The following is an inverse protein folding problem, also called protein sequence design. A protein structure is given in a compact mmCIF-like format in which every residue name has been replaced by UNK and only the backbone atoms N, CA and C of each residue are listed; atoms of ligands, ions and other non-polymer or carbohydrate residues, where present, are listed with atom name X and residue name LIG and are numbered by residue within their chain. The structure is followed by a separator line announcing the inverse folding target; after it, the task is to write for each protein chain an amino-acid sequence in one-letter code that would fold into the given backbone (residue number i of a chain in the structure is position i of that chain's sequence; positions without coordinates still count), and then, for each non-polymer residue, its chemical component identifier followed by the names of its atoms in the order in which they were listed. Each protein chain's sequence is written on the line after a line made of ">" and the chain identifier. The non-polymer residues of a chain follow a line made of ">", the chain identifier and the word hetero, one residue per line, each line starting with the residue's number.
data_IF_763066295718
#
_entry.id   IF_763066295718
#
_cell.length_a   1.000
_cell.length_b   1.000
_cell.length_c   1.000
_cell.angle_alpha   90.00
_cell.angle_beta   90.00
_cell.angle_gamma   90.00
#
_symmetry.space_group_name_H-M   'P 1'
#
loop_
_entity.id
_entity.type
_entity.pdbx_description
1 polymer ?
#
# COMPACT_ATOMS: atom_id res chain seq x y z
N UNK A 1 -11.04 71.70 -12.22
CA UNK A 1 -10.14 71.24 -12.56
C UNK A 1 -9.55 69.83 -12.25
N UNK A 2 -8.89 68.75 -12.71
CA UNK A 2 -9.10 68.07 -14.04
C UNK A 2 -10.19 66.95 -14.06
N UNK A 3 -10.28 66.75 -15.55
CA UNK A 3 -10.80 65.55 -15.85
C UNK A 3 -9.93 63.83 -15.77
N UNK A 4 -10.10 63.13 -16.18
CA UNK A 4 -9.87 62.27 -17.18
C UNK A 4 -10.19 60.37 -16.36
N UNK A 5 -11.64 60.13 -16.88
CA UNK A 5 -11.76 58.99 -17.99
C UNK A 5 -11.75 57.86 -17.99
N UNK A 6 -12.34 56.77 -17.96
CA UNK A 6 -12.25 55.52 -18.32
C UNK A 6 -10.78 54.47 -18.57
N UNK A 7 -11.10 53.33 -18.00
CA UNK A 7 -10.88 52.19 -18.27
C UNK A 7 -11.46 50.87 -17.93
N UNK A 8 -12.16 50.40 -18.93
CA UNK A 8 -12.90 49.15 -18.94
C UNK A 8 -12.58 48.34 -19.62
N UNK A 9 -11.97 47.15 -18.77
CA UNK A 9 -11.10 45.82 -19.78
C UNK A 9 -12.24 44.29 -19.33
N UNK A 10 -12.71 44.53 -20.56
CA UNK A 10 -13.64 43.58 -20.93
C UNK A 10 -12.60 42.70 -21.65
N UNK A 11 -12.34 40.79 -21.40
CA UNK A 11 -11.50 39.97 -21.89
C UNK A 11 -13.03 39.14 -21.72
N UNK A 12 -13.40 38.92 -22.81
CA UNK A 12 -14.17 37.44 -23.67
C UNK A 12 -13.09 37.05 -24.06
N UNK A 13 -12.83 35.59 -23.34
CA UNK A 13 -12.41 34.43 -23.94
C UNK A 13 -13.30 33.48 -24.34
N UNK A 14 -13.86 33.29 -25.57
CA UNK A 14 -14.74 32.49 -26.43
C UNK A 14 -14.74 30.70 -26.38
N UNK A 15 -15.18 29.95 -25.91
CA UNK A 15 -15.52 28.23 -26.29
C UNK A 15 -15.46 28.65 -27.53
N UNK A 16 -14.30 27.16 -27.74
CA UNK A 16 -14.23 26.99 -29.13
C UNK A 16 -14.77 25.16 -28.74
N UNK A 17 -15.97 24.55 -30.24
CA UNK A 17 -17.04 23.95 -29.97
C UNK A 17 -16.22 22.63 -30.70
N UNK A 18 -16.40 21.36 -30.26
CA UNK A 18 -16.96 19.89 -30.65
C UNK A 18 -16.08 19.25 -31.53
N UNK A 19 -16.16 18.07 -31.29
CA UNK A 19 -15.94 17.11 -32.30
C UNK A 19 -16.22 15.63 -31.46
N UNK A 20 -16.42 14.29 -31.82
CA UNK A 20 -18.05 14.25 -32.21
C UNK A 20 -18.49 12.80 -32.04
N UNK A 21 -19.47 12.57 -32.26
CA UNK A 21 -20.46 11.41 -32.04
C UNK A 21 -20.31 10.30 -33.62
N UNK A 22 -20.74 9.23 -33.18
CA UNK A 22 -21.16 8.17 -34.21
C UNK A 22 -20.41 7.09 -34.34
N UNK A 23 -21.37 5.61 -34.06
CA UNK A 23 -22.69 5.42 -34.07
C UNK A 23 -22.65 4.44 -33.50
N UNK A 24 -24.02 4.37 -33.45
CA UNK A 24 -25.36 3.28 -33.41
C UNK A 24 -25.95 2.65 -34.59
N UNK A 25 -25.53 1.34 -35.33
CA UNK A 25 -26.78 0.79 -35.89
C UNK A 25 -26.74 -0.79 -35.32
N UNK A 26 -27.78 -0.99 -34.55
CA UNK A 26 -29.15 -1.46 -35.06
C UNK A 26 -28.59 -3.42 -35.90
N UNK A 27 -29.77 -4.11 -34.66
CA UNK A 27 -29.75 -5.88 -34.83
C UNK A 27 -30.69 -5.54 -36.12
N UNK A 28 -30.82 -6.48 -37.11
CA UNK A 28 -31.35 -7.92 -37.01
C UNK A 28 -31.14 -8.81 -38.31
N UNK A 29 -31.82 -9.85 -37.67
CA UNK A 29 -32.49 -10.98 -38.05
C UNK A 29 -31.54 -11.74 -39.34
N UNK A 30 -30.96 -12.96 -38.98
CA UNK A 30 -31.13 -14.48 -39.73
C UNK A 30 -32.28 -14.31 -40.31
N UNK A 31 -31.56 -15.21 -41.75
CA UNK A 31 -32.40 -16.89 -42.38
C UNK A 31 -31.16 -17.51 -43.09
N UNK A 32 -30.39 -18.05 -43.06
CA UNK A 32 -30.56 -20.03 -43.15
C UNK A 32 -30.33 -20.21 -44.79
N UNK A 33 -29.10 -20.87 -44.88
CA UNK A 33 -29.00 -21.74 -45.44
C UNK A 33 -28.05 -23.20 -45.35
N UNK A 34 -28.51 -24.21 -45.75
CA UNK A 34 -27.88 -25.67 -45.44
C UNK A 34 -26.71 -25.57 -46.06
N UNK A 35 -25.45 -26.38 -44.94
CA UNK A 35 -24.41 -27.32 -45.65
C UNK A 35 -24.22 -27.68 -44.47
N UNK A 36 -24.26 -29.04 -44.41
CA UNK A 36 -23.24 -29.85 -42.77
C UNK A 36 -21.62 -30.00 -43.79
N UNK A 37 -21.23 -30.08 -42.87
CA UNK A 37 -19.77 -30.89 -42.48
C UNK A 37 -18.90 -30.80 -41.25
N UNK A 38 -19.34 -31.77 -39.90
CA UNK A 38 -18.15 -31.96 -39.07
C UNK A 38 -17.86 -30.88 -38.51
N UNK A 39 -18.29 -30.76 -37.38
CA UNK A 39 -17.60 -30.21 -35.75
C UNK A 39 -17.92 -31.41 -34.48
N UNK A 40 -16.74 -32.14 -34.42
CA UNK A 40 -17.02 -32.81 -33.18
C UNK A 40 -17.30 -32.63 -31.55
N UNK A 41 -18.63 -33.09 -31.17
CA UNK A 41 -18.84 -33.10 -29.97
C UNK A 41 -17.74 -32.90 -28.92
N UNK A 42 -17.02 -31.81 -28.38
CA UNK A 42 -16.04 -32.15 -27.29
C UNK A 42 -17.52 -31.80 -26.04
N UNK A 43 -17.18 -32.98 -25.10
CA UNK A 43 -17.60 -33.24 -23.79
C UNK A 43 -17.58 -31.80 -22.93
N UNK A 44 -18.74 -30.97 -23.13
CA UNK A 44 -18.62 -30.01 -21.78
C UNK A 44 -17.56 -30.35 -20.72
N UNK A 45 -16.68 -29.32 -20.60
CA UNK A 45 -15.73 -29.35 -19.87
C UNK A 45 -15.84 -29.10 -18.59
N UNK A 46 -16.13 -29.80 -17.58
CA UNK A 46 -16.58 -30.04 -15.94
C UNK A 46 -15.99 -29.17 -15.36
N UNK A 47 -16.88 -27.80 -15.09
CA UNK A 47 -16.92 -26.52 -14.06
C UNK A 47 -15.74 -27.30 -13.10
N UNK A 48 -14.54 -26.59 -13.43
CA UNK A 48 -13.32 -26.32 -12.33
C UNK A 48 -13.86 -25.66 -11.48
N UNK A 49 -14.23 -26.38 -10.62
CA UNK A 49 -14.70 -25.45 -8.88
C UNK A 49 -13.52 -24.93 -8.76
N UNK A 50 -13.44 -23.44 -9.52
CA UNK A 50 -12.64 -22.66 -8.53
C UNK A 50 -12.84 -22.79 -7.27
N UNK A 51 -12.37 -23.57 -5.96
CA UNK A 51 -12.28 -23.24 -4.79
C UNK A 51 -11.16 -22.47 -4.93
N UNK A 52 -12.33 -21.14 -4.90
CA UNK A 52 -11.76 -19.81 -3.97
C UNK A 52 -11.33 -20.18 -2.93
N UNK A 53 -9.66 -20.57 -3.20
CA UNK A 53 -8.64 -20.19 -1.89
C UNK A 53 -9.26 -18.90 -0.81
N UNK A 54 -9.82 -18.99 0.26
CA UNK A 54 -10.03 -17.80 1.19
C UNK A 54 -8.67 -16.92 0.37
N UNK A 55 -9.33 -15.36 0.52
CA UNK A 55 -8.13 -14.73 1.00
C UNK A 55 -7.70 -14.64 2.34
N UNK A 56 -6.07 -14.88 2.91
CA UNK A 56 -6.47 -14.67 3.93
C UNK A 56 -5.82 -13.24 4.41
N UNK A 57 -5.86 -12.64 5.38
CA UNK A 57 -5.87 -11.21 5.93
C UNK A 57 -5.14 -11.05 7.31
N UNK A 58 -4.93 -10.24 7.84
CA UNK A 58 -4.46 -9.93 8.84
C UNK A 58 -3.64 -11.29 9.54
N UNK A 59 -4.03 -11.59 11.00
CA UNK A 59 -3.39 -12.63 11.32
C UNK A 59 -3.40 -13.62 10.87
N UNK A 60 -4.04 -14.40 10.04
CA UNK A 60 -4.48 -15.24 9.39
C UNK A 60 -3.19 -15.75 8.31
N UNK A 61 -3.06 -14.33 7.36
CA UNK A 61 -1.60 -13.85 6.34
C UNK A 61 -0.51 -14.06 7.21
N UNK A 62 -0.54 -13.58 8.31
CA UNK A 62 0.99 -13.58 9.25
C UNK A 62 1.13 -14.85 9.19
N UNK A 63 0.28 -15.69 10.05
CA UNK A 63 0.38 -17.14 10.13
C UNK A 63 0.99 -18.02 8.99
N UNK A 64 0.54 -17.34 7.96
CA UNK A 64 1.08 -18.17 6.88
C UNK A 64 2.18 -17.92 6.20
N UNK A 65 2.69 -16.94 6.53
CA UNK A 65 3.93 -15.67 6.04
C UNK A 65 4.77 -16.59 6.89
N UNK A 66 4.72 -17.12 8.59
CA UNK A 66 6.03 -17.21 9.00
C UNK A 66 5.72 -18.45 9.04
N UNK A 67 4.92 -19.31 8.40
CA UNK A 67 4.86 -20.40 8.27
C UNK A 67 6.00 -21.27 6.79
N UNK A 68 6.12 -20.38 6.40
CA UNK A 68 6.81 -20.20 4.57
C UNK A 68 8.44 -19.36 4.67
N UNK A 69 8.38 -18.65 5.26
CA UNK A 69 10.06 -17.65 5.48
C UNK A 69 11.07 -18.64 6.37
N UNK A 70 12.14 -18.57 5.32
CA UNK A 70 13.38 -18.54 6.09
C UNK A 70 13.24 -17.70 7.07
N UNK A 71 13.74 -17.58 8.30
CA UNK A 71 14.47 -17.30 9.54
C UNK A 71 15.88 -16.81 9.69
N UNK A 72 16.44 -15.79 9.32
CA UNK A 72 17.49 -15.44 9.32
C UNK A 72 18.03 -14.62 11.03
N UNK A 73 19.42 -14.80 11.36
CA UNK A 73 19.39 -13.44 12.23
C UNK A 73 19.49 -12.28 11.81
N UNK A 74 19.75 -11.28 12.63
CA UNK A 74 19.47 -9.58 12.26
C UNK A 74 20.38 -8.61 13.65
N UNK A 75 21.33 -8.18 13.19
CA UNK A 75 21.96 -7.23 14.09
C UNK A 75 21.67 -5.73 13.99
N UNK A 76 21.37 -5.14 15.24
CA UNK A 76 21.32 -3.54 15.61
C UNK A 76 22.33 -3.22 13.97
N UNK A 77 23.55 -2.97 14.22
CA UNK A 77 24.71 -2.40 12.95
C UNK A 77 24.01 -2.75 12.25
N UNK A 78 23.70 -3.82 11.80
CA UNK A 78 23.17 -4.70 10.16
C UNK A 78 22.05 -3.56 9.66
N UNK A 79 20.77 -3.45 10.49
CA UNK A 79 19.85 -2.95 10.41
C UNK A 79 20.20 -1.26 9.99
N UNK A 80 21.30 -0.57 11.16
CA UNK A 80 21.33 0.41 10.81
C UNK A 80 22.02 1.08 9.29
N UNK A 81 23.11 0.33 8.99
CA UNK A 81 24.03 0.48 7.93
C UNK A 81 22.92 0.32 6.16
N UNK A 82 22.09 -0.28 6.41
CA UNK A 82 21.30 -0.18 5.48
C UNK A 82 19.42 0.16 5.31
N UNK A 83 19.07 0.74 4.27
CA UNK A 83 18.09 1.48 4.04
C UNK A 83 17.04 0.27 3.69
N UNK A 84 15.61 0.46 4.36
CA UNK A 84 14.63 -0.56 3.97
C UNK A 84 13.69 -0.09 3.39
N UNK A 85 12.91 -1.02 2.07
CA UNK A 85 12.26 -0.04 1.10
C UNK A 85 11.00 -0.58 0.59
N UNK A 86 10.17 -0.91 0.99
CA UNK A 86 8.64 -1.00 0.43
C UNK A 86 8.08 0.15 -0.80
N UNK A 87 8.00 -0.56 -1.76
CA UNK A 87 7.57 -0.27 -2.85
C UNK A 87 6.00 -0.56 -3.27
N UNK A 88 4.97 -0.11 -2.76
CA UNK A 88 3.39 -0.79 -3.26
C UNK A 88 2.99 -0.84 -4.20
N UNK A 89 3.75 0.34 -4.71
CA UNK A 89 3.27 0.79 -6.25
C UNK A 89 4.51 1.78 -6.96
N UNK A 90 4.32 1.41 -8.77
CA UNK A 90 5.61 1.68 -8.91
C UNK A 90 6.40 3.22 -8.52
N UNK A 91 5.65 4.49 -8.18
CA UNK A 91 5.72 6.03 -7.67
C UNK A 91 5.54 6.18 -6.18
N UNK A 92 5.16 4.64 -5.58
CA UNK A 92 5.31 4.91 -3.94
C UNK A 92 6.09 3.70 -3.39
N UNK A 93 7.50 5.07 -2.50
CA UNK A 93 8.12 4.55 -1.99
C UNK A 93 8.54 4.60 -0.32
N UNK A 94 8.19 3.90 0.59
CA UNK A 94 7.90 3.81 1.97
C UNK A 94 9.48 3.04 2.23
N UNK A 95 10.07 3.71 3.19
CA UNK A 95 11.31 3.45 4.10
C UNK A 95 11.16 3.49 5.58
N UNK A 96 11.97 2.25 5.77
CA UNK A 96 12.58 2.05 7.45
C UNK A 96 13.80 2.98 7.52
N UNK A 97 14.21 3.95 8.51
CA UNK A 97 15.96 3.91 8.44
C UNK A 97 16.00 3.84 9.93
N UNK A 98 16.58 2.95 10.07
CA UNK A 98 17.23 2.76 11.56
C UNK A 98 18.63 3.33 12.25
N UNK A 99 18.54 3.87 13.53
CA UNK A 99 19.61 4.98 14.08
C UNK A 99 20.23 4.08 15.39
N UNK A 100 21.18 4.41 15.75
CA UNK A 100 21.45 4.24 17.18
C UNK A 100 20.90 4.31 18.21
N UNK A 101 20.81 3.62 19.19
CA UNK A 101 19.99 3.29 20.74
C UNK A 101 18.23 3.06 20.12
N UNK A 102 17.91 2.39 19.37
CA UNK A 102 16.76 1.51 18.90
C UNK A 102 15.75 2.81 18.67
N UNK A 103 16.22 4.00 17.95
CA UNK A 103 15.38 4.51 17.26
C UNK A 103 15.66 4.50 15.81
N UNK A 104 14.68 5.33 15.18
CA UNK A 104 14.51 5.79 13.81
C UNK A 104 13.75 6.49 12.82
N UNK A 105 13.13 6.30 11.76
CA UNK A 105 12.43 7.00 10.76
C UNK A 105 12.07 6.05 10.14
N UNK A 106 10.30 6.15 10.14
CA UNK A 106 9.58 5.30 9.18
C UNK A 106 8.79 6.43 7.98
N UNK A 107 8.96 6.47 6.86
CA UNK A 107 8.35 6.90 6.32
C UNK A 107 7.31 6.40 5.27
N UNK A 108 5.68 6.62 5.03
CA UNK A 108 4.88 6.24 4.44
C UNK A 108 4.39 7.37 3.31
N UNK A 109 5.03 6.74 1.73
CA UNK A 109 4.71 7.45 0.44
C UNK A 109 3.01 7.82 0.36
N UNK A 110 2.00 7.35 1.01
CA UNK A 110 0.55 7.99 1.21
C UNK A 110 0.43 8.79 2.03
N UNK A 111 1.78 9.24 3.16
CA UNK A 111 2.01 9.91 4.37
C UNK A 111 2.75 11.27 4.06
N UNK A 112 2.26 12.40 4.64
CA UNK A 112 2.92 13.87 3.88
C UNK A 112 4.28 13.91 5.21
N UNK A 113 4.40 12.84 5.96
CA UNK A 113 5.45 12.85 7.41
C UNK A 113 6.05 11.75 7.49
N UNK A 114 7.21 11.95 7.63
CA UNK A 114 7.95 11.12 8.46
C UNK A 114 7.52 10.92 10.21
N UNK A 115 7.40 9.91 10.45
CA UNK A 115 7.04 9.55 11.46
C UNK A 115 8.76 8.66 12.83
N UNK A 116 8.02 9.47 13.70
CA UNK A 116 9.72 9.02 14.60
C UNK A 116 8.84 7.30 14.95
N UNK A 117 10.17 6.36 14.82
CA UNK A 117 9.86 5.12 15.20
C UNK A 117 11.23 5.16 16.13
N UNK A 118 10.89 3.94 16.95
CA UNK A 118 11.71 2.88 18.18
C UNK A 118 11.45 1.66 17.58
N UNK A 119 13.12 0.85 17.89
CA UNK A 119 12.86 -0.34 17.46
C UNK A 119 13.68 -1.36 18.25
N UNK A 120 13.36 -2.76 18.93
CA UNK A 120 14.00 -3.57 19.18
C UNK A 120 13.98 -4.90 18.78
N UNK A 121 15.20 -5.55 18.73
CA UNK A 121 15.45 -6.64 18.28
C UNK A 121 15.33 -7.50 19.43
N UNK A 122 14.17 -8.79 18.79
CA UNK A 122 14.11 -9.90 20.00
C UNK A 122 14.19 -10.95 19.16
N UNK A 123 15.64 -11.79 19.66
CA UNK A 123 15.60 -12.91 18.84
C UNK A 123 15.82 -12.69 17.04
N UNK A 124 15.03 -13.23 16.61
CA UNK A 124 14.97 -13.07 14.85
C UNK A 124 14.03 -12.05 14.95
N UNK A 125 13.32 -11.33 15.25
CA UNK A 125 12.33 -10.27 15.36
C UNK A 125 12.67 -9.44 15.64
N UNK A 126 12.32 -7.99 14.33
CA UNK A 126 12.46 -6.85 14.67
C UNK A 126 10.63 -6.30 14.76
N UNK A 127 11.17 -5.34 16.04
CA UNK A 127 9.70 -4.99 16.46
C UNK A 127 10.00 -3.35 16.32
N UNK A 128 8.99 -2.56 16.02
CA UNK A 128 9.12 -1.10 15.56
C UNK A 128 7.73 -0.87 15.80
N UNK A 129 8.00 0.33 16.93
CA UNK A 129 6.80 0.80 17.25
C UNK A 129 6.93 2.59 16.52
N UNK A 130 5.72 3.14 15.75
CA UNK A 130 5.74 4.12 15.43
C UNK A 130 4.91 5.07 16.18
N UNK A 131 5.50 6.56 16.13
CA UNK A 131 4.90 7.75 16.99
C UNK A 131 4.02 8.60 16.40
N UNK A 132 2.58 9.28 16.50
CA UNK A 132 1.70 9.90 15.70
C UNK A 132 2.79 11.23 16.32
N UNK A 133 2.34 12.34 15.09
CA UNK A 133 2.32 14.00 15.51
C UNK A 133 1.60 13.92 16.50
N UNK A 134 1.43 15.10 17.62
CA UNK A 134 0.62 15.19 18.35
C UNK A 134 -0.47 16.48 17.88
N UNK A 135 -1.16 16.33 18.12
CA UNK A 135 -2.68 16.91 17.57
C UNK A 135 -2.58 18.31 17.95
N UNK A 136 -3.02 19.78 17.75
CA UNK A 136 -3.28 20.44 18.30
C UNK A 136 -4.17 20.42 19.70
N UNK A 137 -4.72 19.70 19.76
CA UNK A 137 -5.27 19.85 21.00
C UNK A 137 -4.84 18.72 22.46
N UNK A 138 -3.49 18.53 22.14
CA UNK A 138 -2.69 17.99 22.55
C UNK A 138 -1.67 18.39 23.73
N UNK A 139 -2.07 19.33 24.46
CA UNK A 139 -1.39 20.70 25.70
C UNK A 139 -0.63 20.08 25.89
N UNK A 140 0.43 18.47 26.32
CA UNK A 140 1.24 18.24 26.36
C UNK A 140 1.97 17.95 25.53
N UNK A 141 2.14 18.09 24.43
CA UNK A 141 2.68 17.35 23.48
C UNK A 141 3.24 15.95 22.96
N UNK A 142 2.87 15.12 24.03
CA UNK A 142 3.02 14.12 24.09
C UNK A 142 2.78 13.33 22.60
N UNK A 143 4.18 12.42 21.76
CA UNK A 143 4.10 11.68 21.12
C UNK A 143 2.83 10.55 21.52
N UNK A 144 1.80 9.78 20.61
CA UNK A 144 1.06 8.59 21.17
C UNK A 144 1.45 7.61 19.88
N UNK A 145 2.01 6.26 20.47
CA UNK A 145 2.38 5.20 19.62
C UNK A 145 0.95 5.05 18.87
N UNK A 146 1.27 4.76 18.02
CA UNK A 146 -0.06 4.42 17.16
C UNK A 146 -0.16 3.46 16.13
N UNK A 147 1.23 2.69 16.17
CA UNK A 147 1.95 1.17 15.54
C UNK A 147 2.73 0.64 15.94
N UNK A 148 2.67 -0.94 16.18
CA UNK A 148 3.11 -1.96 16.43
C UNK A 148 3.65 -2.81 15.73
N UNK A 149 4.82 -3.05 15.01
CA UNK A 149 4.53 -3.97 13.78
C UNK A 149 6.10 -4.80 13.97
N UNK A 150 5.73 -6.26 13.71
CA UNK A 150 6.87 -7.34 14.09
C UNK A 150 7.35 -7.53 12.65
N UNK A 151 8.79 -7.89 12.26
CA UNK A 151 8.93 -8.21 11.30
C UNK A 151 10.22 -9.50 11.42
N UNK A 152 10.18 -10.35 10.51
CA UNK A 152 11.49 -11.18 10.62
C UNK A 152 12.12 -10.74 9.58
N UNK A 153 13.50 -11.03 9.29
CA UNK A 153 14.73 -11.07 8.41
C UNK A 153 14.65 -12.59 7.72
N UNK A 154 14.87 -12.23 6.45
CA UNK A 154 14.99 -13.66 5.69
C UNK A 154 16.66 -14.01 5.29
N UNK A 155 17.14 -13.07 5.41
CA UNK A 155 18.56 -13.11 4.46
C UNK A 155 18.54 -11.36 3.61
N UNK A 156 17.56 -11.50 3.41
CA UNK A 156 17.41 -10.26 1.75
C UNK A 156 16.67 -9.05 2.30
N UNK A 157 15.68 -9.42 3.15
CA UNK A 157 14.69 -8.03 3.43
C UNK A 157 13.80 -8.60 4.73
N UNK A 158 12.97 -7.46 5.65
CA UNK A 158 12.29 -7.52 6.61
C UNK A 158 11.02 -7.74 6.30
N UNK A 159 10.34 -8.65 6.22
CA UNK A 159 8.78 -9.28 6.26
C UNK A 159 8.03 -8.89 7.21
N UNK A 160 6.90 -8.30 7.30
CA UNK A 160 6.06 -7.90 7.98
C UNK A 160 4.94 -9.15 8.29
N UNK A 161 4.96 -9.77 9.58
CA UNK A 161 4.66 -11.08 10.05
C UNK A 161 3.87 -10.57 11.42
N UNK A 162 3.73 -9.50 11.68
CA UNK A 162 2.56 -8.35 12.15
C UNK A 162 2.25 -7.18 12.70
N UNK A 163 1.01 -6.56 13.22
CA UNK A 163 1.04 -5.15 13.17
C UNK A 163 -0.20 -5.03 13.86
N UNK A 164 -0.26 -4.18 14.82
CA UNK A 164 -0.61 -3.88 15.83
C UNK A 164 -1.33 -2.05 15.95
N UNK A 165 -1.91 -1.55 15.77
CA UNK A 165 -2.65 -0.49 15.32
C UNK A 165 -3.50 -0.21 16.94
N UNK A 166 -3.00 1.35 17.52
CA UNK A 166 -4.02 1.76 18.37
C UNK A 166 -4.51 3.19 18.22
N UNK A 167 -5.48 3.11 18.88
CA UNK A 167 -6.62 4.58 18.46
C UNK A 167 -5.86 5.63 20.06
N UNK A 168 -6.64 6.95 19.82
CA UNK A 168 -6.27 7.63 21.10
C UNK A 168 -6.61 7.12 22.19
N UNK A 169 -7.05 6.22 22.15
CA UNK A 169 -7.91 5.78 23.97
C UNK A 169 -6.95 4.63 24.05
N UNK A 170 -6.18 4.25 23.24
CA UNK A 170 -5.03 3.36 23.55
C UNK A 170 -5.82 1.82 22.92
N UNK A 171 -6.91 1.59 22.59
CA UNK A 171 -7.65 0.29 22.28
C UNK A 171 -6.45 -0.25 20.93
N UNK A 172 -5.63 -1.92 20.84
CA UNK A 172 -5.47 -2.05 20.21
C UNK A 172 -6.25 -2.92 18.78
N UNK A 173 -5.85 -3.44 17.61
CA UNK A 173 -6.74 -3.71 17.01
C UNK A 173 -5.36 -4.26 16.02
N UNK A 174 -5.57 -5.62 15.46
CA UNK A 174 -4.76 -6.06 13.86
C UNK A 174 -5.09 -5.77 12.70
N UNK A 175 -4.45 -4.88 11.81
CA UNK A 175 -5.49 -4.40 10.65
C UNK A 175 -5.51 -5.69 9.63
N UNK A 176 -6.82 -5.30 8.77
CA UNK A 176 -6.72 -6.44 7.78
C UNK A 176 -5.73 -6.33 6.63
N UNK A 177 -4.67 -6.71 6.83
CA UNK A 177 -3.51 -6.54 5.96
C UNK A 177 -3.72 -7.73 5.09
N UNK A 178 -3.70 -7.92 3.45
CA UNK A 178 -4.35 -8.58 2.59
C UNK A 178 -3.29 -9.45 1.79
N UNK A 179 -2.29 -8.21 1.87
CA UNK A 179 -0.55 -8.44 1.30
C UNK A 179 0.30 -8.78 2.23
N UNK A 180 1.26 -9.56 1.72
CA UNK A 180 2.46 -9.72 2.10
C UNK A 180 3.39 -8.00 2.14
N UNK A 181 3.72 -7.14 3.18
CA UNK A 181 4.34 -6.48 3.47
C UNK A 181 5.96 -6.26 3.36
N UNK A 182 6.89 -6.05 2.70
CA UNK A 182 8.04 -6.74 1.94
C UNK A 182 9.39 -5.54 2.04
N UNK A 183 9.80 -4.96 3.17
CA UNK A 183 10.77 -4.14 3.00
C UNK A 183 12.22 -5.21 2.49
N UNK A 184 12.62 -4.65 1.24
CA UNK A 184 14.34 -4.77 0.84
C UNK A 184 14.78 -4.31 1.13
N UNK A 185 16.25 -4.69 1.17
CA UNK A 185 17.48 -3.97 1.59
C UNK A 185 18.28 -2.92 0.76
N UNK A 186 17.71 -2.14 1.03
CA UNK A 186 18.91 -0.95 0.13
C UNK A 186 19.82 -0.55 0.71
N UNK A 187 21.77 -1.50 -0.09
CA UNK A 187 22.94 -0.64 1.01
C UNK A 187 23.29 0.90 0.63
N UNK A 188 23.47 1.02 1.39
CA UNK A 188 24.73 2.63 1.55
C UNK A 188 25.51 1.96 0.78
#
# INVERSE_FOLDING_TARGET
>A
MANIMKTTILTIIALTFLTSCGQQTRQNEQQTDNSEKYQTELPLTEKITDQETKKKVGQELFKAILDTIAIETISADFLINNQWIYRPFDNCESYLKFQTNGKGISYNCEMEEDYEMTYKIEHNKVVVSEYDIPHVDNEERKKIKFREDTYIYNGNSLILVNAKMYNMANIEWTPDIEIAVTYDRKKY
#
